data_IF_707345511619
#
_entry.id   IF_707345511619
#
_cell.length_a   1.000
_cell.length_b   1.000
_cell.length_c   1.000
_cell.angle_alpha   90.00
_cell.angle_beta   90.00
_cell.angle_gamma   90.00
#
_symmetry.space_group_name_H-M   'P 1'
#
loop_
_entity.id
_entity.type
_entity.pdbx_description
1 polymer ?
#
# COMPACT_ATOMS: atom_id res chain seq x y z
N UNK A 1 -15.98 -2.99 28.24
CA UNK A 1 -14.57 -2.88 27.84
C UNK A 1 -14.45 -4.10 26.16
N UNK A 2 -14.61 -3.85 25.37
CA UNK A 2 -14.93 -5.34 24.67
C UNK A 2 -12.84 -5.31 24.23
N UNK A 3 -12.23 -6.61 24.08
CA UNK A 3 -11.14 -7.18 23.84
C UNK A 3 -10.98 -6.90 22.87
N UNK A 4 -10.17 -5.80 22.52
CA UNK A 4 -9.17 -5.48 21.14
C UNK A 4 -8.33 -6.59 20.25
N UNK A 5 -9.22 -7.15 19.91
CA UNK A 5 -8.50 -8.64 18.69
C UNK A 5 -7.59 -7.81 18.02
N UNK A 6 -6.10 -7.97 18.53
CA UNK A 6 -5.45 -6.96 16.90
C UNK A 6 -5.61 -7.99 15.67
N UNK A 7 -5.27 -7.06 14.62
CA UNK A 7 -6.04 -7.93 13.17
C UNK A 7 -4.52 -6.82 12.47
N UNK A 8 -3.62 -7.86 12.28
CA UNK A 8 -2.64 -7.98 11.37
C UNK A 8 -2.54 -8.17 9.91
N UNK A 9 -2.39 -7.19 8.86
CA UNK A 9 -2.58 -6.55 7.54
C UNK A 9 -2.01 -7.32 6.85
N UNK A 10 -2.24 -7.62 5.53
CA UNK A 10 -1.45 -7.78 4.74
C UNK A 10 -0.51 -6.73 4.52
N UNK A 11 0.79 -7.43 3.76
CA UNK A 11 1.99 -6.34 3.49
C UNK A 11 1.40 -5.93 2.09
N UNK A 12 1.81 -5.04 1.61
CA UNK A 12 1.61 -3.87 0.38
C UNK A 12 3.24 -3.44 0.07
N UNK A 13 4.02 -3.67 -0.92
CA UNK A 13 5.18 -3.11 -1.69
C UNK A 13 4.74 -1.70 -2.89
N UNK A 14 5.08 -0.91 -3.05
CA UNK A 14 5.45 -0.36 -4.25
C UNK A 14 6.62 0.10 -5.14
N UNK A 15 6.82 -0.02 -5.87
CA UNK A 15 8.73 -0.18 -6.60
C UNK A 15 8.34 0.56 -8.17
N UNK A 16 8.73 1.82 -7.94
CA UNK A 16 9.40 2.44 -9.04
C UNK A 16 10.64 2.21 -9.65
N UNK A 17 10.92 1.59 -10.59
CA UNK A 17 12.24 1.23 -11.17
C UNK A 17 11.94 1.01 -12.29
N UNK A 18 13.37 1.76 -13.26
CA UNK A 18 13.76 1.56 -14.85
C UNK A 18 12.15 2.32 -15.49
N UNK A 19 11.45 2.79 -14.86
CA UNK A 19 10.63 4.17 -16.14
C UNK A 19 9.09 2.91 -15.40
N UNK A 20 9.07 2.35 -14.83
CA UNK A 20 7.73 1.16 -14.22
C UNK A 20 7.59 1.08 -12.82
N UNK A 21 6.12 1.44 -12.65
CA UNK A 21 6.10 0.80 -11.43
C UNK A 21 4.90 0.01 -11.29
N UNK A 22 5.31 -0.44 -10.10
CA UNK A 22 4.63 -1.72 -9.76
C UNK A 22 3.78 -1.98 -8.31
N UNK A 23 2.76 -2.09 -7.69
CA UNK A 23 2.11 -2.05 -6.76
C UNK A 23 1.84 -4.05 -6.35
N UNK A 24 2.32 -4.60 -5.50
CA UNK A 24 2.06 -5.64 -4.77
C UNK A 24 1.48 -5.89 -3.23
N UNK A 25 0.52 -6.37 -3.81
CA UNK A 25 0.22 -7.19 -1.72
C UNK A 25 -0.24 -8.54 -1.84
N UNK A 26 0.41 -9.26 -0.63
CA UNK A 26 -0.05 -10.55 -0.38
C UNK A 26 -1.71 -10.50 0.50
N UNK A 27 -2.15 -11.25 0.37
CA UNK A 27 -3.79 -11.69 0.72
C UNK A 27 -4.15 -12.29 2.06
N UNK A 28 -3.11 -11.78 3.23
CA UNK A 28 -3.23 -12.98 4.38
C UNK A 28 -3.72 -12.01 5.18
N UNK A 29 -4.98 -12.53 5.86
CA UNK A 29 -6.05 -11.73 6.99
C UNK A 29 -5.62 -12.43 7.98
N UNK A 30 -5.17 -11.67 9.02
CA UNK A 30 -5.25 -12.35 10.38
C UNK A 30 -5.78 -11.92 11.46
N UNK A 31 -6.57 -12.32 12.44
CA UNK A 31 -7.42 -11.91 13.16
C UNK A 31 -6.85 -12.84 14.57
N UNK A 32 -6.15 -12.00 15.50
CA UNK A 32 -5.51 -12.53 16.97
C UNK A 32 -3.96 -13.18 16.23
N UNK A 33 -4.32 -14.46 16.67
CA UNK A 33 -3.49 -15.95 16.03
C UNK A 33 -3.74 -16.56 15.50
N UNK A 34 -5.31 -16.31 14.56
CA UNK A 34 -5.74 -16.97 13.44
C UNK A 34 -5.86 -16.97 11.93
N UNK A 35 -5.51 -17.25 11.03
CA UNK A 35 -5.41 -16.96 9.85
C UNK A 35 -6.65 -17.13 9.22
N UNK A 36 -7.70 -15.92 9.05
CA UNK A 36 -9.01 -15.82 8.27
C UNK A 36 -9.21 -16.03 7.04
N UNK A 37 -7.79 -15.29 6.13
CA UNK A 37 -8.09 -15.27 4.85
C UNK A 37 -6.95 -15.35 4.05
N UNK A 38 -6.51 -15.93 3.23
CA UNK A 38 -5.30 -16.51 2.40
C UNK A 38 -5.41 -15.22 1.26
N UNK A 39 -6.21 -15.05 0.55
CA UNK A 39 -6.67 -14.14 -0.72
C UNK A 39 -6.74 -12.91 -0.99
N UNK A 40 -7.10 -12.16 0.29
CA UNK A 40 -7.28 -10.51 0.25
C UNK A 40 -6.89 -9.96 -1.01
N UNK A 41 -7.60 -8.95 -1.73
CA UNK A 41 -7.19 -8.20 -2.76
C UNK A 41 -7.42 -6.75 -2.04
N UNK A 42 -6.02 -6.23 -1.88
CA UNK A 42 -5.79 -4.60 -1.18
C UNK A 42 -5.30 -3.69 -1.61
N UNK A 43 -4.57 -4.49 -3.07
CA UNK A 43 -4.25 -3.38 -3.48
C UNK A 43 -4.98 -3.15 -5.29
N UNK A 44 -5.89 -2.69 -5.47
CA UNK A 44 -6.74 -1.78 -6.17
C UNK A 44 -6.21 -0.38 -7.69
N UNK A 45 -6.65 -0.34 -8.55
CA UNK A 45 -6.90 0.45 -9.57
C UNK A 45 -7.70 1.56 -9.10
N UNK A 46 -7.57 3.00 -9.34
CA UNK A 46 -8.28 4.19 -9.67
C UNK A 46 -8.12 4.73 -10.49
N UNK A 47 -8.91 5.91 -10.93
CA UNK A 47 -9.17 7.05 -11.83
C UNK A 47 -8.66 6.41 -13.10
N UNK A 48 -9.23 5.53 -13.80
CA UNK A 48 -9.80 5.00 -14.87
C UNK A 48 -8.24 4.21 -15.39
N UNK A 49 -8.14 3.16 -14.04
CA UNK A 49 -6.48 2.42 -14.52
C UNK A 49 -5.37 2.49 -14.31
N UNK A 50 -4.84 4.49 -13.61
CA UNK A 50 -4.36 5.46 -13.72
C UNK A 50 -3.50 5.37 -12.78
N UNK A 51 -4.15 5.20 -11.89
CA UNK A 51 -3.67 5.01 -10.42
C UNK A 51 -3.67 4.21 -9.54
N UNK A 52 -2.79 3.52 -9.05
CA UNK A 52 -2.61 2.32 -8.23
C UNK A 52 -2.93 2.20 -6.97
N UNK A 53 -3.65 2.41 -5.84
CA UNK A 53 -3.52 1.93 -4.62
C UNK A 53 -3.58 0.99 -3.71
N UNK A 54 -2.82 1.14 -2.81
CA UNK A 54 -3.06 -0.33 -1.73
C UNK A 54 -2.90 0.35 0.25
N UNK A 55 -3.94 -0.21 0.72
CA UNK A 55 -3.95 0.15 1.87
C UNK A 55 -4.02 -1.40 2.97
N UNK A 56 -3.22 -0.83 4.33
CA UNK A 56 -2.63 -2.15 5.17
C UNK A 56 -3.58 -1.77 6.35
N UNK A 57 -4.63 -1.63 6.55
CA UNK A 57 -5.99 -2.19 7.61
C UNK A 57 -6.98 -2.53 6.95
N UNK A 58 -8.11 -2.11 7.88
CA UNK A 58 -9.56 -3.19 8.09
C UNK A 58 -9.81 -2.28 6.74
N UNK A 59 -10.90 -3.38 6.05
CA UNK A 59 -11.13 -3.58 4.71
C UNK A 59 -12.14 -2.31 4.54
N UNK A 60 -13.00 -1.84 5.50
CA UNK A 60 -14.16 -0.83 5.57
C UNK A 60 -13.50 0.25 5.47
N UNK A 61 -12.29 0.65 6.30
CA UNK A 61 -11.52 2.16 6.23
C UNK A 61 -10.93 2.27 4.90
N UNK A 62 -10.19 1.21 4.54
CA UNK A 62 -9.65 0.50 2.95
C UNK A 62 -10.68 1.25 1.68
N UNK A 63 -12.09 0.99 1.59
CA UNK A 63 -13.01 1.54 0.95
C UNK A 63 -13.29 2.63 0.91
N UNK A 64 -13.18 3.27 2.23
CA UNK A 64 -13.92 4.51 2.52
C UNK A 64 -12.52 5.63 1.77
N UNK A 65 -11.29 5.62 1.95
CA UNK A 65 -10.10 5.87 1.56
C UNK A 65 -10.26 6.06 0.26
N UNK A 66 -10.60 4.60 -0.46
CA UNK A 66 -10.33 4.73 -2.16
C UNK A 66 -11.66 5.62 -2.97
N UNK A 67 -13.01 5.59 -2.08
CA UNK A 67 -13.96 6.44 -2.54
C UNK A 67 -13.59 7.85 -2.80
N UNK A 68 -13.01 8.43 -1.63
CA UNK A 68 -12.60 9.79 -1.29
C UNK A 68 -11.03 9.98 -2.22
N UNK A 69 -10.68 9.16 -2.40
CA UNK A 69 -8.98 9.48 -3.25
C UNK A 69 -10.06 9.69 -4.46
N UNK A 70 -10.55 8.85 -5.18
CA UNK A 70 -11.55 8.91 -6.61
C UNK A 70 -12.06 9.92 -7.02
N UNK A 71 -12.45 10.22 -6.27
CA UNK A 71 -13.62 11.58 -6.07
C UNK A 71 -12.85 13.27 -6.21
N UNK A 72 -11.43 12.75 -5.05
CA UNK A 72 -10.50 13.95 -4.97
C UNK A 72 -9.41 13.73 -6.52
N UNK A 73 -9.43 12.47 -7.37
CA UNK A 73 -8.51 12.44 -8.68
C UNK A 73 -9.46 13.05 -9.66
N UNK A 74 -11.21 12.59 -9.34
CA UNK A 74 -11.74 12.74 -10.61
C UNK A 74 -11.50 14.82 -10.14
N UNK A 75 -11.86 15.59 -9.77
CA UNK A 75 -11.72 16.58 -8.87
C UNK A 75 -10.63 18.00 -9.42
N UNK A 76 -9.53 16.59 -9.41
CA UNK A 76 -8.52 17.57 -9.78
C UNK A 76 -7.58 16.54 -11.24
N UNK A 77 -8.44 16.40 -12.15
CA UNK A 77 -8.30 15.60 -13.40
C UNK A 77 -7.30 14.88 -13.53
N UNK A 78 -6.86 13.76 -12.14
CA UNK A 78 -5.62 13.02 -12.45
C UNK A 78 -4.69 13.36 -11.83
N UNK A 79 -4.68 14.99 -10.89
CA UNK A 79 -3.36 15.18 -10.34
C UNK A 79 -3.18 14.48 -8.96
N UNK A 80 -2.48 13.07 -9.21
CA UNK A 80 -2.31 12.40 -7.15
C UNK A 80 -2.14 13.55 -6.76
N UNK A 81 -0.82 14.02 -6.81
CA UNK A 81 -0.31 15.06 -5.58
C UNK A 81 -1.24 16.18 -4.82
N UNK A 82 -2.12 16.41 -6.02
CA UNK A 82 -3.23 17.79 -5.26
C UNK A 82 -4.04 16.78 -4.96
N UNK A 83 -4.81 15.38 -5.29
CA UNK A 83 -5.61 14.78 -4.45
C UNK A 83 -5.44 14.28 -3.37
N UNK A 84 -4.07 13.90 -3.16
CA UNK A 84 -3.42 13.02 -2.04
C UNK A 84 -3.26 14.05 -0.70
N UNK A 85 -2.96 15.58 -0.84
CA UNK A 85 -3.06 16.25 -0.04
C UNK A 85 -4.31 16.93 0.52
N UNK A 86 -5.28 16.67 -0.47
CA UNK A 86 -6.74 16.74 -0.19
C UNK A 86 -7.12 16.23 0.51
N UNK A 87 -6.86 15.01 0.33
CA UNK A 87 -7.18 13.91 1.23
C UNK A 87 -6.38 13.96 2.37
N UNK A 88 -5.54 13.87 2.52
CA UNK A 88 -4.76 13.63 4.06
C UNK A 88 -5.63 14.96 4.69
N UNK A 89 -5.84 15.96 4.17
CA UNK A 89 -6.47 17.16 5.04
C UNK A 89 -8.08 16.71 5.56
N UNK A 90 -8.54 15.98 4.41
CA UNK A 90 -9.81 15.09 5.54
C UNK A 90 -9.53 14.44 6.15
N UNK A 91 -8.57 13.57 5.80
CA UNK A 91 -8.35 12.74 6.67
C UNK A 91 -8.25 12.86 7.78
N UNK A 92 -7.07 13.69 8.22
CA UNK A 92 -6.69 14.08 9.66
C UNK A 92 -7.94 15.24 10.13
N UNK A 93 -8.78 16.00 9.62
CA UNK A 93 -9.91 16.16 10.31
C UNK A 93 -11.65 15.73 10.49
N UNK A 94 -11.78 14.69 9.67
CA UNK A 94 -12.11 13.45 10.18
C UNK A 94 -12.12 12.66 11.53
N UNK A 95 -13.38 12.71 12.15
CA UNK A 95 -13.30 12.74 13.70
C UNK A 95 -13.22 10.56 13.89
N UNK A 96 -13.39 10.15 13.10
CA UNK A 96 -13.11 8.43 12.87
C UNK A 96 -12.22 8.14 12.19
N UNK A 97 -11.73 8.87 10.98
CA UNK A 97 -10.66 8.34 10.19
C UNK A 97 -9.25 8.31 10.78
N UNK A 98 -9.42 9.48 11.46
CA UNK A 98 -7.95 10.10 12.09
C UNK A 98 -7.32 9.49 12.99
N UNK A 99 -7.80 8.23 13.53
CA UNK A 99 -7.85 7.49 14.75
C UNK A 99 -7.42 6.14 13.85
N UNK A 100 -6.92 6.15 12.39
CA UNK A 100 -6.96 4.79 11.78
C UNK A 100 -5.28 4.54 12.34
N UNK A 101 -4.86 3.44 12.93
CA UNK A 101 -3.44 3.21 12.57
C UNK A 101 -2.85 2.48 11.10
N UNK A 102 -2.89 3.43 10.22
CA UNK A 102 -3.10 2.51 8.74
C UNK A 102 -2.10 3.65 8.14
N UNK A 103 -1.62 3.07 7.08
CA UNK A 103 -0.80 4.02 5.73
C UNK A 103 -2.00 3.66 4.59
N UNK A 104 -2.11 4.47 3.45
CA UNK A 104 -2.36 4.17 2.31
C UNK A 104 -1.00 4.43 1.78
N UNK A 105 -0.95 3.93 0.59
CA UNK A 105 -0.20 3.95 -0.60
C UNK A 105 -0.74 4.43 -1.88
N UNK A 106 -0.36 5.39 -2.43
CA UNK A 106 -1.37 5.63 -4.21
C UNK A 106 0.03 6.03 -5.00
N UNK A 107 -0.04 5.59 -6.52
CA UNK A 107 1.32 5.78 -7.28
C UNK A 107 0.12 5.92 -8.53
N UNK A 108 1.11 6.58 -9.17
CA UNK A 108 0.56 7.20 -11.04
C UNK A 108 1.83 6.72 -12.07
N UNK A 109 2.28 7.48 -12.75
CA UNK A 109 3.32 7.12 -13.80
C UNK A 109 4.20 7.96 -13.17
N UNK A 110 3.90 9.11 -12.71
CA UNK A 110 5.38 10.04 -12.11
C UNK A 110 5.35 10.15 -10.50
N UNK A 111 4.78 9.65 -9.39
CA UNK A 111 4.77 9.75 -8.14
C UNK A 111 4.53 8.77 -7.31
N UNK A 112 5.05 8.65 -6.15
CA UNK A 112 4.80 7.21 -5.76
C UNK A 112 4.63 8.23 -3.84
N UNK A 113 3.10 7.60 -3.73
CA UNK A 113 3.09 8.65 -2.26
C UNK A 113 2.59 7.75 -1.10
N UNK A 114 2.66 8.02 0.00
CA UNK A 114 2.41 7.24 1.03
C UNK A 114 1.48 8.61 2.16
N UNK A 115 0.08 8.34 2.23
CA UNK A 115 -0.94 8.96 3.01
C UNK A 115 -0.66 8.62 4.58
N UNK A 116 -1.23 9.46 5.16
CA UNK A 116 -1.62 8.84 6.92
C UNK A 116 -2.99 9.70 7.64
N UNK A 117 -3.29 9.38 8.55
CA UNK A 117 -4.35 9.59 8.80
C UNK A 117 -3.94 11.43 9.86
N UNK A 118 -2.37 10.98 9.85
CA UNK A 118 -2.16 12.45 10.83
C UNK A 118 -1.90 14.10 9.63
N UNK A 119 -2.47 13.14 8.45
CA UNK A 119 -2.25 14.18 7.35
C UNK A 119 -0.95 14.76 6.69
N UNK A 120 -0.33 13.55 6.87
CA UNK A 120 0.85 13.43 6.19
C UNK A 120 1.05 13.37 4.62
N UNK A 121 1.82 13.52 3.55
CA UNK A 121 2.01 13.03 2.52
C UNK A 121 3.48 12.88 2.28
N UNK A 122 3.68 11.52 1.51
CA UNK A 122 5.23 11.93 1.99
C UNK A 122 5.87 10.80 0.44
N UNK A 123 6.90 11.12 -0.57
CA UNK A 123 7.09 10.26 -1.34
C UNK A 123 8.38 10.16 -0.85
N UNK A 124 9.22 9.04 -1.63
CA UNK A 124 10.29 8.48 -0.73
C UNK A 124 11.17 8.74 -2.09
N UNK A 125 12.13 8.81 -1.62
CA UNK A 125 13.58 9.36 -2.45
C UNK A 125 14.03 7.94 -3.39
N UNK A 126 13.96 7.13 -3.15
CA UNK A 126 14.42 5.63 -3.73
C UNK A 126 13.31 5.23 -4.43
N UNK A 127 12.50 5.45 -4.32
CA UNK A 127 11.29 4.82 -5.46
C UNK A 127 10.60 3.66 -4.73
N UNK A 128 10.92 3.47 -3.54
CA UNK A 128 9.90 2.05 -2.72
C UNK A 128 9.56 2.44 -1.81
N UNK A 129 8.29 2.36 -1.44
CA UNK A 129 7.43 2.14 -0.84
C UNK A 129 6.86 0.74 0.19
N UNK A 130 6.80 0.65 1.05
CA UNK A 130 6.30 -0.74 1.92
C UNK A 130 5.59 0.16 3.42
N UNK A 131 4.05 -1.22 3.09
CA UNK A 131 3.00 -0.51 4.28
C UNK A 131 2.96 -2.10 4.86
N UNK A 132 2.23 -1.98 5.91
CA UNK A 132 1.53 -3.45 6.70
C UNK A 132 2.78 -4.55 7.32
N UNK A 133 2.33 -5.64 7.75
CA UNK A 133 3.09 -6.48 8.76
C UNK A 133 4.56 -6.75 7.89
N UNK A 134 4.70 -6.92 6.75
CA UNK A 134 6.02 -7.68 6.32
C UNK A 134 6.31 -6.43 5.79
N UNK A 135 6.15 -5.20 5.70
CA UNK A 135 6.77 -4.28 4.91
C UNK A 135 8.33 -3.95 5.49
N UNK A 136 8.47 -3.74 6.41
CA UNK A 136 9.75 -2.93 6.73
C UNK A 136 10.75 -4.82 6.07
N UNK A 137 10.10 -5.86 5.89
CA UNK A 137 10.92 -6.57 5.01
C UNK A 137 11.27 -6.72 3.78
N UNK A 138 9.93 -6.42 3.50
CA UNK A 138 9.84 -5.91 1.76
C UNK A 138 10.33 -5.12 1.34
N UNK A 139 10.57 -3.71 2.03
CA UNK A 139 11.24 -2.81 1.61
C UNK A 139 13.00 -3.15 1.70
N UNK A 140 13.40 -3.41 2.23
CA UNK A 140 15.07 -3.55 2.58
C UNK A 140 15.25 -4.79 1.42
N UNK A 141 14.41 -5.82 1.16
CA UNK A 141 14.55 -6.80 0.00
C UNK A 141 14.56 -6.09 -1.10
N UNK A 142 13.55 -5.42 -1.19
CA UNK A 142 13.30 -4.24 -2.94
C UNK A 142 14.61 -3.69 -2.85
N UNK A 143 15.20 -3.15 -1.86
CA UNK A 143 16.69 -1.74 -1.90
C UNK A 143 17.54 -2.56 -2.30
N UNK A 144 17.81 -3.81 -1.48
CA UNK A 144 18.98 -4.60 -2.05
C UNK A 144 18.68 -4.30 -3.13
N UNK A 145 17.76 -5.37 -3.82
CA UNK A 145 17.75 -6.02 -5.05
C UNK A 145 17.76 -4.94 -6.58
N UNK A 146 17.21 -3.62 -5.84
CA UNK A 146 17.16 -2.40 -6.60
C UNK A 146 18.90 -1.93 -7.23
N UNK A 147 19.64 -1.74 -6.24
CA UNK A 147 20.86 -1.52 -5.74
C UNK A 147 21.91 -2.53 -6.59
N UNK A 148 21.92 -3.62 -6.55
CA UNK A 148 22.67 -4.99 -6.71
C UNK A 148 21.97 -5.92 -7.87
N UNK A 149 20.72 -5.94 -8.55
CA UNK A 149 19.79 -6.58 -9.31
C UNK A 149 19.86 -6.32 -10.50
N UNK A 150 19.79 -7.01 -11.83
CA UNK A 150 19.22 -6.42 -13.29
C UNK A 150 17.82 -6.58 -12.93
N UNK A 151 17.22 -6.98 -12.55
CA UNK A 151 15.46 -7.57 -12.08
C UNK A 151 14.74 -6.06 -13.11
N UNK A 152 13.77 -6.24 -12.99
CA UNK A 152 12.73 -5.10 -13.31
C UNK A 152 11.80 -4.99 -12.29
N UNK A 153 11.26 -3.97 -12.16
CA UNK A 153 10.32 -3.48 -11.28
C UNK A 153 9.13 -5.20 -10.98
N UNK A 154 8.94 -5.72 -12.05
CA UNK A 154 7.98 -6.55 -11.63
C UNK A 154 8.80 -7.76 -10.38
N UNK A 155 9.71 -8.35 -11.36
CA UNK A 155 10.14 -8.82 -10.84
C UNK A 155 11.07 -8.77 -8.95
N UNK A 156 11.17 -7.60 -8.87
CA UNK A 156 11.67 -6.73 -7.52
C UNK A 156 10.83 -6.97 -6.44
N UNK A 157 9.77 -6.16 -7.07
CA UNK A 157 8.02 -7.14 -6.31
C UNK A 157 7.79 -8.68 -6.06
N UNK A 158 8.07 -8.91 -6.55
CA UNK A 158 8.03 -10.66 -6.49
C UNK A 158 9.22 -10.92 -5.69
N UNK A 159 10.07 -10.73 -5.38
CA UNK A 159 10.98 -12.01 -4.77
C UNK A 159 11.10 -10.90 -3.45
N UNK A 160 10.78 -9.59 -3.57
CA UNK A 160 10.43 -9.16 -2.14
C UNK A 160 9.31 -9.83 -1.47
N UNK A 161 8.33 -9.71 -2.38
CA UNK A 161 7.39 -10.35 -1.50
C UNK A 161 7.50 -11.91 -0.57
N UNK A 162 7.90 -12.52 -1.38
CA UNK A 162 8.32 -13.79 -1.27
C UNK A 162 9.47 -13.87 -0.13
N UNK A 163 10.63 -12.83 0.32
CA UNK A 163 11.43 -12.97 0.63
C UNK A 163 10.56 -12.54 2.36
N UNK A 164 9.79 -11.69 2.05
CA UNK A 164 9.05 -10.91 3.34
C UNK A 164 7.83 -12.16 3.85
N UNK A 165 7.10 -13.05 3.12
CA UNK A 165 6.51 -13.97 3.34
C UNK A 165 7.35 -15.06 3.51
N UNK A 166 8.75 -15.32 3.76
CA UNK A 166 9.50 -16.57 4.52
C UNK A 166 9.76 -15.90 5.63
N UNK A 167 9.60 -14.94 5.99
CA UNK A 167 10.55 -13.87 7.38
C UNK A 167 8.95 -14.03 8.14
N UNK A 168 7.78 -13.35 7.86
CA UNK A 168 7.11 -12.66 8.51
C UNK A 168 5.73 -13.32 8.48
N UNK A 169 5.29 -13.90 9.46
CA UNK A 169 4.09 -15.39 10.13
C UNK A 169 2.58 -14.05 9.49
N UNK A 170 2.59 -12.88 9.16
CA UNK A 170 1.32 -12.06 8.99
C UNK A 170 1.76 -12.23 7.57
N UNK A 171 2.59 -12.56 6.55
CA UNK A 171 2.56 -12.18 5.54
C UNK A 171 2.46 -13.62 4.54
N UNK A 172 2.22 -14.05 3.43
CA UNK A 172 1.91 -15.20 2.67
C UNK A 172 2.29 -14.73 1.50
N UNK A 173 2.16 -16.08 0.38
CA UNK A 173 2.85 -16.20 -1.02
C UNK A 173 1.79 -15.97 -1.86
N UNK A 174 0.63 -15.56 -1.59
CA UNK A 174 -0.26 -14.93 -2.23
C UNK A 174 -0.42 -13.78 -2.74
N UNK A 175 0.13 -13.44 -3.67
CA UNK A 175 0.87 -12.23 -4.13
C UNK A 175 0.18 -11.93 -5.67
N UNK A 176 -0.80 -10.41 -5.49
CA UNK A 176 -1.39 -9.50 -6.21
C UNK A 176 -0.68 -8.78 -6.89
N UNK A 177 -0.36 -8.40 -7.91
CA UNK A 177 0.48 -7.22 -8.64
C UNK A 177 -0.46 -6.49 -9.30
N UNK A 178 -0.70 -5.26 -9.71
CA UNK A 178 -0.82 -4.25 -11.02
C UNK A 178 0.42 -3.31 -11.02
N UNK A 179 0.75 -3.00 -12.70
CA UNK A 179 1.65 -2.60 -12.87
C UNK A 179 1.18 -1.21 -13.71
N UNK A 180 1.89 -0.15 -13.75
CA UNK A 180 1.91 0.81 -15.20
C UNK A 180 2.81 1.03 -16.05
#
# INVERSE_FOLDING_TARGET
>A
MGVKVATHSTTIIAVRHKGKVVVAGDGQVTMGNTVVKHAARKVRRLYNGKVITGFAGATADAFTLFDKLEQRLEQFKGNLMRAAVELAKDWRTDKILRRLEAFLVAVDENSSLLLSGSGDVIEPDDGILAIGSGGPYAQAAAKALVEHSDLSAEEICREAMKIASSICVYTNEHIVLETL
#
